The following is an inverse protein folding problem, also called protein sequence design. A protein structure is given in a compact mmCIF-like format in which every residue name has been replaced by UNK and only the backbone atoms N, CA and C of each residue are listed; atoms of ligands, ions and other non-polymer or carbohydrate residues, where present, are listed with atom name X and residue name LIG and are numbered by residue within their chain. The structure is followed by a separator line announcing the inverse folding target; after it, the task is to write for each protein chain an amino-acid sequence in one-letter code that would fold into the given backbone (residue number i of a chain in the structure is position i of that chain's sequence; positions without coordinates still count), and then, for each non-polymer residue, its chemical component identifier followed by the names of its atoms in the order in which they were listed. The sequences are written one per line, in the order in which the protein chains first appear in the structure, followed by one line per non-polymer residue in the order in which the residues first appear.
data_IF_152705784320
#
_entry.id   IF_152705784320
#
_cell.length_a   1.000
_cell.length_b   1.000
_cell.length_c   1.000
_cell.angle_alpha   90.00
_cell.angle_beta   90.00
_cell.angle_gamma   90.00
#
_symmetry.space_group_name_H-M   'P 1'
#
loop_
_entity.id
_entity.type
_entity.pdbx_description
1 polymer ?
#
# COMPACT_ATOMS: atom_id res chain seq x y z
N UNK A 1 13.01 22.44 -4.93
CA UNK A 1 12.43 21.66 -5.86
C UNK A 1 13.40 19.97 -5.53
N UNK A 2 12.60 18.67 -5.07
CA UNK A 2 13.35 17.35 -4.76
C UNK A 2 13.81 17.24 -6.24
N UNK A 3 14.77 16.65 -6.70
CA UNK A 3 14.99 15.75 -8.11
C UNK A 3 14.56 14.87 -8.34
N UNK A 4 14.29 14.92 -9.24
CA UNK A 4 12.95 13.62 -9.66
C UNK A 4 13.79 12.16 -9.90
N UNK A 5 13.11 11.36 -9.31
CA UNK A 5 13.79 9.70 -8.93
C UNK A 5 13.51 8.93 -10.85
N UNK A 6 14.08 8.45 -11.40
CA UNK A 6 14.47 7.41 -12.35
C UNK A 6 13.69 6.46 -11.89
N UNK A 7 13.43 5.94 -10.92
CA UNK A 7 13.39 4.64 -10.19
C UNK A 7 12.36 4.06 -8.93
N UNK A 8 12.03 5.50 -8.30
CA UNK A 8 11.03 5.71 -7.21
C UNK A 8 9.98 6.26 -7.55
N UNK A 9 9.31 5.82 -7.10
CA UNK A 9 7.52 6.88 -7.43
C UNK A 9 6.68 6.72 -6.23
N UNK A 10 6.25 7.68 -5.61
CA UNK A 10 4.85 7.43 -4.94
C UNK A 10 3.55 7.45 -5.53
N UNK A 11 3.01 6.49 -4.98
CA UNK A 11 1.71 6.21 -6.11
C UNK A 11 -0.20 5.89 -4.99
N UNK A 12 -0.69 7.00 -4.74
CA UNK A 12 -2.16 7.36 -4.17
C UNK A 12 -2.80 6.76 -5.41
N UNK A 13 -3.70 5.87 -4.92
CA UNK A 13 -5.03 5.23 -5.16
C UNK A 13 -6.01 6.15 -4.62
N UNK A 14 -6.99 7.06 -5.26
CA UNK A 14 -8.38 7.89 -4.44
C UNK A 14 -9.41 7.62 -5.47
N UNK A 15 -10.41 7.49 -4.21
CA UNK A 15 -11.98 7.38 -4.39
C UNK A 15 -12.81 8.18 -3.75
N UNK A 16 -12.70 8.95 -4.16
CA UNK A 16 -14.04 10.41 -3.44
C UNK A 16 -13.61 10.31 -1.91
N UNK A 17 -12.14 11.24 -2.20
CA UNK A 17 -11.10 11.47 -0.75
C UNK A 17 -11.62 12.55 -0.14
N UNK A 18 -12.52 13.71 -0.90
CA UNK A 18 -13.07 14.93 -0.45
C UNK A 18 -11.82 15.82 -0.77
N UNK A 19 -12.07 16.96 0.21
CA UNK A 19 -10.68 18.01 -0.34
C UNK A 19 -9.72 18.05 0.63
N UNK A 20 -9.15 16.40 1.26
CA UNK A 20 -8.24 16.23 1.76
C UNK A 20 -6.95 15.66 0.78
N UNK A 21 -7.42 15.27 -0.22
CA UNK A 21 -6.55 14.74 -1.66
C UNK A 21 -5.46 16.04 -1.55
N UNK A 22 -6.23 17.26 -1.79
CA UNK A 22 -4.77 17.72 -2.44
C UNK A 22 -4.02 18.12 -1.43
N UNK A 23 -4.36 18.45 -0.07
CA UNK A 23 -3.37 18.00 1.12
C UNK A 23 -2.53 17.14 1.46
N UNK A 24 -3.02 16.07 0.95
CA UNK A 24 -2.13 14.58 0.66
C UNK A 24 -1.15 14.63 -0.53
N UNK A 25 -1.61 15.02 -1.67
CA UNK A 25 -0.64 14.85 -2.80
C UNK A 25 0.58 16.66 -2.77
N UNK A 26 -0.04 17.40 -1.76
CA UNK A 26 0.95 18.55 -2.01
C UNK A 26 1.58 18.15 -0.65
N UNK A 27 1.44 17.44 0.17
CA UNK A 27 2.50 16.83 1.34
C UNK A 27 3.68 16.29 0.35
N UNK A 28 2.93 15.12 0.28
CA UNK A 28 3.78 14.21 -0.81
C UNK A 28 4.54 14.56 -2.02
N UNK A 29 4.32 15.75 -2.73
CA UNK A 29 5.19 16.16 -3.53
C UNK A 29 6.32 17.67 -2.52
N UNK A 30 5.79 17.59 -1.64
CA UNK A 30 7.25 18.35 -1.28
C UNK A 30 8.21 17.25 -0.62
N UNK A 31 7.60 16.41 -0.22
CA UNK A 31 8.88 15.23 -0.35
C UNK A 31 9.85 14.30 -0.85
N UNK A 32 8.63 14.04 -2.05
CA UNK A 32 9.49 13.14 -3.12
C UNK A 32 8.49 13.72 -4.79
N UNK A 33 9.68 13.28 -5.85
CA UNK A 33 8.76 13.40 -7.24
C UNK A 33 9.82 12.02 -8.15
N UNK A 34 8.95 11.84 -8.71
CA UNK A 34 7.39 12.23 -8.75
C UNK A 34 6.08 11.56 -8.30
N UNK A 35 5.36 12.06 -7.82
CA UNK A 35 4.02 11.46 -7.52
C UNK A 35 2.90 11.45 -8.33
N UNK A 36 2.33 10.16 -8.30
CA UNK A 36 1.23 9.84 -9.27
C UNK A 36 -0.02 9.21 -8.18
N UNK A 37 -1.30 10.00 -8.95
CA UNK A 37 -2.33 9.85 -8.40
C UNK A 37 -3.29 8.89 -9.35
N UNK A 38 -3.71 7.86 -8.56
CA UNK A 38 -5.19 7.21 -9.61
C UNK A 38 -6.24 7.43 -8.91
N UNK A 39 -6.65 7.73 -10.05
CA UNK A 39 -8.42 8.00 -9.42
C UNK A 39 -9.49 7.04 -9.93
N UNK A 40 -9.98 6.50 -9.03
CA UNK A 40 -10.48 5.58 -9.61
C UNK A 40 -12.15 5.91 -9.56
N UNK A 41 -12.29 6.69 -10.45
CA UNK A 41 -14.03 6.58 -10.86
C UNK A 41 -14.78 7.78 -9.81
N UNK A 42 -13.93 8.66 -9.34
CA UNK A 42 -14.22 9.54 -8.22
C UNK A 42 -15.69 10.55 -8.85
N UNK A 43 -16.10 10.86 -8.05
CA UNK A 43 -17.38 11.71 -8.35
C UNK A 43 -17.70 12.88 -7.46
N UNK A 44 -16.77 13.09 -6.78
CA UNK A 44 -17.29 14.17 -5.31
C UNK A 44 -16.42 15.42 -6.38
N UNK A 45 -15.84 15.38 -7.46
CA UNK A 45 -15.24 16.68 -7.77
C UNK A 45 -13.87 16.63 -7.55
N UNK A 46 -12.89 15.85 -6.85
CA UNK A 46 -11.37 15.72 -6.70
C UNK A 46 -11.10 15.77 -7.83
N UNK A 47 -11.60 14.77 -8.87
CA UNK A 47 -10.75 15.21 -10.05
C UNK A 47 -10.00 16.49 -10.73
N UNK A 48 -11.43 16.53 -11.31
CA UNK A 48 -11.54 18.15 -11.40
C UNK A 48 -9.76 19.41 -10.70
N UNK A 49 -9.84 18.99 -9.52
CA UNK A 49 -8.93 19.49 -8.62
C UNK A 49 -7.28 18.83 -8.33
N UNK A 50 -7.34 17.63 -8.84
CA UNK A 50 -6.14 17.02 -9.29
C UNK A 50 -5.27 17.16 -10.51
N UNK A 51 -6.53 17.17 -11.42
CA UNK A 51 -5.89 18.11 -13.16
C UNK A 51 -5.61 18.63 -12.81
N UNK A 52 -6.22 19.59 -12.55
CA UNK A 52 -5.92 21.13 -12.41
C UNK A 52 -4.55 21.18 -11.42
N UNK A 53 -3.26 20.85 -10.54
CA UNK A 53 -2.93 20.57 -9.42
C UNK A 53 -1.88 19.90 -10.92
N UNK A 54 -2.12 18.94 -11.63
CA UNK A 54 -0.64 18.55 -12.61
C UNK A 54 -0.74 19.34 -13.62
N UNK A 55 -1.39 20.20 -13.77
CA UNK A 55 -1.23 21.19 -15.33
C UNK A 55 -0.14 21.90 -14.69
N UNK A 56 -0.25 22.65 -13.14
CA UNK A 56 0.55 23.43 -13.09
C UNK A 56 2.13 22.98 -12.54
N UNK A 57 1.99 21.23 -12.13
CA UNK A 57 3.19 20.51 -11.71
C UNK A 57 3.51 19.26 -12.50
N UNK A 58 4.92 19.35 -13.21
CA UNK A 58 5.37 18.70 -13.85
C UNK A 58 5.28 17.15 -13.25
N UNK A 59 5.66 17.33 -11.85
CA UNK A 59 6.33 16.14 -11.02
C UNK A 59 4.66 15.29 -10.89
N UNK A 60 3.85 16.01 -10.85
CA UNK A 60 2.42 15.07 -10.69
C UNK A 60 2.15 14.77 -11.67
N UNK A 61 1.64 13.02 -11.68
CA UNK A 61 0.72 12.32 -13.02
C UNK A 61 -0.45 12.18 -12.45
N UNK A 62 -1.51 12.25 -12.98
CA UNK A 62 -2.96 11.82 -12.54
C UNK A 62 -3.51 11.09 -13.69
N UNK A 63 -3.93 10.08 -13.16
CA UNK A 63 -4.70 8.54 -13.94
C UNK A 63 -5.50 8.41 -13.80
N UNK A 64 -6.67 8.86 -14.37
CA UNK A 64 -8.19 8.75 -14.57
C UNK A 64 -8.81 7.37 -15.01
N UNK A 65 -9.49 6.60 -14.06
CA UNK A 65 -10.09 5.30 -14.38
C UNK A 65 -11.60 5.79 -14.68
N UNK A 66 -12.63 5.45 -15.47
CA UNK A 66 -14.00 5.45 -16.21
C UNK A 66 -14.87 5.22 -14.88
N UNK A 67 -14.35 4.64 -14.35
CA UNK A 67 -15.41 3.64 -12.95
C UNK A 67 -14.39 3.46 -11.55
N UNK A 68 -15.31 2.74 -10.77
CA UNK A 68 -14.32 2.55 -9.52
C UNK A 68 -14.33 0.84 -9.77
N UNK A 69 -12.77 0.58 -9.56
CA UNK A 69 -12.36 -0.98 -9.80
C UNK A 69 -12.10 -1.39 -8.31
N UNK A 70 -11.85 -0.46 -7.67
CA UNK A 70 -10.98 -0.97 -6.14
C UNK A 70 -9.64 -0.75 -5.82
N UNK A 71 -9.27 -0.08 -4.74
CA UNK A 71 -8.36 0.33 -4.12
C UNK A 71 -7.30 -0.87 -4.83
N UNK A 72 -7.11 -1.79 -4.91
CA UNK A 72 -6.12 -2.98 -5.47
C UNK A 72 -5.62 -2.85 -6.99
N UNK A 73 -7.20 -2.76 -7.56
CA UNK A 73 -6.81 -2.45 -9.25
C UNK A 73 -6.65 -1.12 -9.46
N UNK A 74 -6.79 -0.02 -8.72
CA UNK A 74 -6.29 1.26 -9.34
C UNK A 74 -4.90 1.07 -9.08
N UNK A 75 -4.34 0.62 -8.14
CA UNK A 75 -2.94 0.37 -7.71
C UNK A 75 -2.56 -0.68 -8.70
N UNK A 76 -2.50 -1.65 -9.02
CA UNK A 76 -2.36 -2.02 -10.42
C UNK A 76 -2.06 -1.56 -11.74
N UNK A 77 -3.35 -1.16 -12.04
CA UNK A 77 -3.02 0.28 -13.31
C UNK A 77 -1.73 0.88 -13.16
N UNK A 78 -1.75 1.68 -11.93
CA UNK A 78 -0.59 2.66 -11.68
C UNK A 78 0.64 1.89 -11.46
N UNK A 79 0.88 0.45 -11.36
CA UNK A 79 2.13 -0.34 -11.68
C UNK A 79 2.13 -0.74 -13.06
N UNK A 80 1.46 -1.18 -13.24
CA UNK A 80 0.97 -1.21 -15.26
C UNK A 80 2.03 -0.26 -15.85
N UNK A 81 0.89 1.15 -15.84
CA UNK A 81 1.72 2.44 -16.10
C UNK A 81 3.21 2.76 -15.98
N UNK A 82 3.66 3.26 -14.53
CA UNK A 82 4.81 2.68 -13.98
C UNK A 82 5.97 1.97 -14.25
N UNK A 83 5.80 0.40 -14.63
CA UNK A 83 6.78 -0.26 -15.15
C UNK A 83 7.04 0.08 -16.77
N UNK A 84 5.73 0.40 -17.05
CA UNK A 84 5.93 0.74 -18.71
C UNK A 84 6.77 2.08 -18.99
N UNK A 85 7.30 2.90 -18.30
CA UNK A 85 8.15 4.21 -17.75
C UNK A 85 9.12 4.21 -16.96
N UNK A 86 9.39 2.60 -16.84
CA UNK A 86 10.96 2.46 -16.63
C UNK A 86 10.88 2.57 -14.50
N UNK A 87 10.15 2.62 -14.17
CA UNK A 87 10.07 2.78 -12.47
C UNK A 87 10.13 1.39 -12.09
N UNK A 88 10.75 1.07 -10.80
CA UNK A 88 11.35 -0.24 -10.20
C UNK A 88 10.40 -0.37 -9.00
N UNK A 89 10.27 0.58 -8.47
CA UNK A 89 9.70 0.54 -6.95
C UNK A 89 8.60 1.52 -6.67
N UNK A 90 7.49 1.36 -6.44
CA UNK A 90 6.55 2.00 -5.91
C UNK A 90 6.30 2.40 -4.15
N UNK A 91 6.19 3.25 -3.88
CA UNK A 91 5.59 3.37 -2.50
C UNK A 91 4.42 3.91 -2.94
N UNK A 92 3.20 3.31 -1.76
CA UNK A 92 1.67 3.38 -1.78
C UNK A 92 1.55 4.12 -0.52
N UNK A 93 0.42 4.90 -1.14
CA UNK A 93 -0.19 5.88 0.22
C UNK A 93 -1.52 6.52 -0.08
N UNK A 94 -2.03 6.03 0.46
CA UNK A 94 -3.39 6.81 1.09
C UNK A 94 -4.03 7.99 1.08
N UNK A 95 -4.90 8.38 0.25
CA UNK A 95 -5.21 9.59 -0.21
C UNK A 95 -6.12 10.54 0.86
N UNK A 96 -6.17 9.90 2.13
CA UNK A 96 -7.19 10.47 3.00
C UNK A 96 -6.11 11.19 4.06
N UNK A 97 -5.04 11.52 3.95
CA UNK A 97 -3.98 12.31 4.80
C UNK A 97 -3.45 11.70 6.21
N UNK A 98 -3.93 10.46 6.31
CA UNK A 98 -3.37 9.81 7.18
C UNK A 98 -2.15 9.24 7.07
N UNK A 99 -1.81 8.92 6.53
CA UNK A 99 -0.33 8.76 6.13
C UNK A 99 0.74 9.73 6.60
N UNK A 100 2.13 9.50 7.30
CA UNK A 100 3.49 10.47 7.25
C UNK A 100 3.82 10.71 5.98
N UNK A 101 3.59 12.30 5.12
CA UNK A 101 4.50 11.99 3.74
C UNK A 101 5.89 12.02 4.14
N UNK A 102 6.35 12.92 5.61
CA UNK A 102 7.68 13.64 6.23
C UNK A 102 8.51 12.15 6.10
N UNK A 103 7.33 10.95 6.39
CA UNK A 103 8.62 9.72 6.43
C UNK A 103 8.87 9.25 4.76
N UNK A 104 8.39 9.52 4.05
CA UNK A 104 8.80 9.32 2.33
C UNK A 104 9.98 9.51 1.99
N UNK A 105 11.33 10.25 2.30
CA UNK A 105 12.32 9.97 2.38
C UNK A 105 12.84 8.70 2.86
N UNK A 106 12.83 8.79 4.51
CA UNK A 106 13.24 7.33 4.94
C UNK A 106 13.48 6.04 4.05
N UNK A 107 11.64 6.12 3.83
CA UNK A 107 11.61 4.79 3.13
C UNK A 107 12.05 4.44 1.95
N UNK A 108 12.15 5.63 0.61
CA UNK A 108 12.79 5.78 -0.30
C UNK A 108 14.29 5.26 -0.22
N UNK A 109 15.01 5.71 0.91
CA UNK A 109 16.55 5.70 1.18
C UNK A 109 16.57 4.40 1.57
N UNK A 110 15.72 3.31 2.83
CA UNK A 110 15.22 1.99 3.24
C UNK A 110 15.61 1.07 1.50
N UNK A 111 14.40 1.46 0.83
CA UNK A 111 14.03 0.99 -0.39
C UNK A 111 15.27 0.54 -1.09
N UNK A 112 16.14 2.08 -1.31
CA UNK A 112 17.63 2.33 -2.20
C UNK A 112 18.64 1.41 -1.92
N UNK A 113 18.81 1.15 -0.60
CA UNK A 113 19.95 0.23 0.03
C UNK A 113 19.18 -1.13 0.38
N UNK A 114 18.09 -1.81 0.19
CA UNK A 114 17.45 -3.00 0.03
C UNK A 114 16.50 -2.91 -1.03
N UNK A 115 17.16 -2.81 -2.49
CA UNK A 115 15.76 -2.70 -3.32
C UNK A 115 15.13 -3.90 -3.67
N UNK A 116 15.82 -5.68 -3.04
CA UNK A 116 15.06 -6.41 -3.24
C UNK A 116 13.66 -6.68 -2.12
N UNK A 117 13.71 -5.83 -1.22
CA UNK A 117 12.35 -6.05 0.26
C UNK A 117 11.16 -5.24 -0.26
N UNK A 118 10.37 -5.66 0.31
CA UNK A 118 9.03 -4.47 0.38
C UNK A 118 9.60 -3.72 1.90
N UNK A 119 9.39 -3.16 1.77
CA UNK A 119 9.64 -1.76 3.14
C UNK A 119 8.07 -1.71 3.58
N UNK A 120 7.62 -2.07 5.02
CA UNK A 120 6.27 -1.99 5.33
C UNK A 120 6.05 -0.77 6.58
N UNK A 121 5.30 0.26 6.53
CA UNK A 121 5.35 0.88 7.74
C UNK A 121 4.62 0.05 8.81
N UNK A 122 4.70 0.44 10.29
CA UNK A 122 4.24 -0.16 11.35
C UNK A 122 3.76 0.74 11.57
N UNK A 123 2.34 0.77 12.14
CA UNK A 123 2.17 2.32 12.41
C UNK A 123 2.47 2.41 13.90
N UNK A 124 2.12 3.50 14.34
CA UNK A 124 2.71 3.84 15.70
C UNK A 124 1.98 4.70 15.78
N UNK A 125 0.29 3.96 17.05
CA UNK A 125 -0.83 4.52 17.72
C UNK A 125 -0.47 5.50 18.83
N UNK A 126 -0.93 7.00 18.32
CA UNK A 126 -1.66 7.51 19.50
C UNK A 126 -2.18 7.47 20.27
N UNK A 127 -1.87 7.65 21.97
CA UNK A 127 -2.46 7.14 23.04
C UNK A 127 -4.33 7.22 22.77
N UNK A 128 -5.19 7.91 21.98
CA UNK A 128 -6.36 8.02 21.38
C UNK A 128 -6.65 7.37 20.51
N UNK A 129 -5.97 6.23 19.76
CA UNK A 129 -6.33 6.06 19.23
C UNK A 129 -7.49 4.74 19.20
N UNK A 130 -8.51 4.50 18.26
CA UNK A 130 -9.46 3.80 18.71
C UNK A 130 -9.40 2.69 18.41
N UNK A 131 -9.62 1.78 20.05
CA UNK A 131 -9.14 0.52 20.57
C UNK A 131 -9.25 -0.89 19.59
N UNK A 132 -10.48 -1.00 19.31
CA UNK A 132 -11.13 -2.20 18.21
C UNK A 132 -10.56 -2.15 17.24
N UNK A 133 -9.88 -0.92 16.36
CA UNK A 133 -9.07 -0.98 15.48
C UNK A 133 -7.87 -1.60 15.32
N UNK A 134 -7.35 -1.41 16.81
CA UNK A 134 -6.23 -1.56 16.91
C UNK A 134 -5.89 -3.22 17.24
N UNK A 135 -7.15 -3.63 17.86
CA UNK A 135 -7.12 -5.39 17.98
C UNK A 135 -7.68 -5.84 16.95
N UNK A 136 -8.69 -5.75 16.13
CA UNK A 136 -8.69 -5.70 14.20
C UNK A 136 -7.54 -5.72 13.89
N UNK A 137 -6.48 -4.76 14.05
CA UNK A 137 -5.28 -5.07 13.04
C UNK A 137 -4.30 -7.12 14.01
N UNK A 138 -4.56 -6.98 15.03
CA UNK A 138 -3.52 -7.75 15.70
C UNK A 138 -4.03 -8.91 15.17
N UNK A 139 -5.30 -9.32 14.96
CA UNK A 139 -5.85 -10.27 14.52
C UNK A 139 -4.95 -10.67 13.13
N UNK A 140 -5.65 -9.64 12.16
CA UNK A 140 -5.08 -10.08 10.76
C UNK A 140 -3.10 -10.13 10.49
N UNK A 141 -2.69 -9.26 11.78
CA UNK A 141 -1.60 -9.59 11.66
C UNK A 141 -0.40 -11.07 11.83
N UNK A 142 -1.80 -11.73 12.75
CA UNK A 142 -1.35 -12.70 13.12
C UNK A 142 -1.51 -13.72 12.43
N UNK A 143 -2.95 -13.32 11.42
CA UNK A 143 -2.97 -14.27 10.07
C UNK A 143 -1.91 -14.39 9.60
N UNK A 144 -1.46 -12.68 8.83
CA UNK A 144 -0.64 -12.70 7.97
C UNK A 144 0.79 -13.74 7.96
N UNK A 145 1.27 -13.50 9.62
CA UNK A 145 2.29 -14.04 10.26
C UNK A 145 2.39 -15.77 9.66
N UNK A 146 1.27 -16.29 10.46
CA UNK A 146 1.27 -17.57 10.44
C UNK A 146 1.31 -18.19 8.74
N UNK A 147 0.26 -17.52 7.93
CA UNK A 147 0.59 -17.51 6.72
C UNK A 147 1.72 -17.73 6.20
N UNK A 148 2.47 -16.67 6.76
CA UNK A 148 3.83 -16.62 6.08
C UNK A 148 5.10 -17.49 7.00
N UNK A 149 5.05 -18.38 7.96
CA UNK A 149 5.88 -18.97 8.97
C UNK A 149 6.29 -17.77 9.75
N UNK A 150 5.75 -16.77 9.83
CA UNK A 150 6.45 -15.34 10.69
C UNK A 150 7.83 -15.17 10.10
N UNK A 151 7.54 -14.54 8.76
CA UNK A 151 8.24 -13.52 8.08
C UNK A 151 8.94 -12.27 8.42
N UNK A 152 7.97 -12.02 9.48
CA UNK A 152 8.13 -10.57 10.63
C UNK A 152 7.19 -9.65 9.38
N UNK A 153 6.63 -10.04 9.45
CA UNK A 153 5.64 -9.01 8.63
C UNK A 153 4.84 -7.69 9.96
N UNK A 154 5.24 -6.36 10.01
CA UNK A 154 5.07 -5.71 11.50
C UNK A 154 3.72 -5.19 11.38
N UNK A 155 3.21 -5.00 10.41
CA UNK A 155 1.52 -4.90 10.27
C UNK A 155 1.36 -5.16 8.56
N UNK A 156 0.04 -5.42 8.24
CA UNK A 156 -0.21 -6.27 6.97
C UNK A 156 -1.79 -5.10 6.33
N UNK A 157 -2.06 -4.53 7.72
CA UNK A 157 -3.40 -3.38 7.01
C UNK A 157 -2.75 -2.03 6.41
N UNK A 158 -1.52 -1.63 7.17
CA UNK A 158 -1.12 -0.24 6.61
C UNK A 158 -0.76 -0.01 5.66
N UNK A 159 -1.26 0.76 5.12
CA UNK A 159 -0.95 1.15 3.23
C UNK A 159 0.57 1.90 3.08
N UNK A 160 1.10 2.37 3.42
CA UNK A 160 2.01 3.18 3.93
C UNK A 160 3.25 2.17 2.97
N UNK A 161 3.66 1.83 2.25
CA UNK A 161 4.27 0.67 2.19
C UNK A 161 5.41 1.03 0.50
N UNK A 162 6.66 0.40 0.71
CA UNK A 162 7.29 0.18 -0.53
C UNK A 162 7.36 -1.24 -1.43
N UNK A 163 6.85 -1.32 -2.42
CA UNK A 163 7.00 -2.47 -2.96
C UNK A 163 7.70 -2.13 -4.00
N UNK A 164 8.95 -3.41 -4.97
CA UNK A 164 9.32 -3.50 -6.10
C UNK A 164 7.91 -4.17 -7.02
N UNK A 165 8.15 -3.54 -8.04
CA UNK A 165 7.09 -3.33 -8.96
C UNK A 165 7.20 -4.57 -9.73
N UNK A 166 7.94 -4.85 -10.18
CA UNK A 166 7.84 -6.78 -11.36
C UNK A 166 6.99 -7.78 -10.24
N UNK A 167 7.88 -7.84 -8.85
CA UNK A 167 7.46 -8.93 -8.08
C UNK A 167 6.18 -8.47 -7.73
N UNK A 168 5.97 -7.34 -7.58
CA UNK A 168 4.36 -7.34 -6.96
C UNK A 168 3.85 -7.39 -8.62
N UNK A 169 3.67 -6.72 -9.51
CA UNK A 169 2.53 -6.95 -10.66
C UNK A 169 2.43 -8.21 -11.24
N UNK A 170 3.56 -9.15 -10.88
CA UNK A 170 3.50 -11.00 -11.27
C UNK A 170 2.35 -11.80 -10.47
N UNK A 171 2.46 -10.86 -9.06
CA UNK A 171 1.42 -11.50 -7.69
C UNK A 171 0.25 -10.89 -8.56
N UNK A 172 -0.12 -10.03 -8.92
CA UNK A 172 -1.56 -9.29 -8.82
C UNK A 172 -2.14 -9.60 -10.28
N UNK A 173 -1.22 -9.50 -11.02
CA UNK A 173 -1.51 -10.25 -12.51
C UNK A 173 -1.98 -11.94 -12.38
N UNK A 174 -1.31 -12.44 -11.97
CA UNK A 174 -1.08 -14.02 -11.29
C UNK A 174 -2.71 -14.01 -10.83
N UNK A 175 -3.56 -13.93 -10.88
CA UNK A 175 -4.67 -14.07 -9.56
C UNK A 175 -6.00 -12.38 -9.77
N UNK A 176 -7.44 -13.43 -9.69
CA UNK A 176 -8.71 -11.87 -9.77
C UNK A 176 -8.83 -11.36 -8.70
N UNK A 177 -7.98 -11.91 -7.48
CA UNK A 177 -8.16 -11.51 -6.06
C UNK A 177 -7.26 -9.92 -5.75
N UNK A 178 -7.61 -8.92 -4.67
CA UNK A 178 -6.50 -8.30 -4.41
C UNK A 178 -6.86 -7.12 -5.38
N UNK A 179 -8.25 -6.88 -5.41
CA UNK A 179 -9.00 -5.84 -6.31
C UNK A 179 -9.36 -4.54 -5.43
N UNK A 180 -9.35 -4.73 -4.01
CA UNK A 180 -10.15 -3.88 -3.49
C UNK A 180 -9.46 -3.88 -2.16
N UNK A 181 -9.95 -3.61 -0.64
CA UNK A 181 -9.08 -3.26 0.53
C UNK A 181 -8.37 -4.53 1.12
N UNK A 182 -8.71 -6.00 0.42
CA UNK A 182 -7.85 -6.98 0.42
C UNK A 182 -6.53 -6.99 0.13
N UNK A 183 -6.12 -5.86 -0.86
CA UNK A 183 -4.59 -5.59 -1.53
C UNK A 183 -3.54 -5.72 -0.43
N UNK A 184 -3.96 -4.73 0.48
CA UNK A 184 -3.04 -4.87 1.15
C UNK A 184 -2.36 -6.14 2.02
N UNK A 185 -3.14 -6.41 2.77
CA UNK A 185 -2.37 -7.83 3.70
C UNK A 185 -2.26 -9.39 3.03
N UNK A 186 -2.89 -9.09 1.50
CA UNK A 186 -2.61 -10.08 0.64
C UNK A 186 -1.21 -10.27 -0.48
N UNK A 187 -1.18 -8.78 -0.48
CA UNK A 187 0.36 -8.54 -1.10
C UNK A 187 0.92 -8.73 -0.60
N UNK A 188 1.37 -8.18 0.67
CA UNK A 188 2.81 -8.90 1.34
C UNK A 188 2.46 -10.21 1.93
N UNK A 189 1.44 -11.11 2.17
CA UNK A 189 1.47 -12.42 2.21
C UNK A 189 2.16 -13.08 1.37
N UNK A 190 1.48 -13.01 -0.37
CA UNK A 190 1.99 -13.51 -1.32
C UNK A 190 3.44 -12.76 -1.79
N UNK A 191 4.30 -12.18 -1.79
CA UNK A 191 5.21 -11.35 -2.05
C UNK A 191 6.39 -11.78 -0.51
N UNK A 192 5.79 -12.25 0.41
CA UNK A 192 6.53 -13.17 1.18
C UNK A 192 6.68 -14.64 0.31
N UNK A 193 5.72 -15.22 0.14
CA UNK A 193 5.70 -16.77 -0.54
C UNK A 193 6.82 -16.63 -1.67
N UNK A 194 6.77 -15.24 -2.78
CA UNK A 194 8.14 -14.95 -3.61
C UNK A 194 9.19 -15.13 -3.20
N UNK A 195 9.48 -15.15 -1.57
CA UNK A 195 10.79 -15.43 -1.53
C UNK A 195 11.09 -13.48 -0.99
N UNK A 196 10.28 -12.37 -1.47
CA UNK A 196 10.76 -11.02 -1.01
C UNK A 196 11.21 -10.70 0.41
N UNK A 197 12.49 -9.93 0.38
CA UNK A 197 12.26 -9.48 2.03
C UNK A 197 11.48 -8.96 2.81
N UNK A 198 11.27 -8.60 4.01
CA UNK A 198 10.39 -7.42 4.25
C UNK A 198 11.61 -6.80 5.58
N UNK A 199 10.99 -5.24 5.40
CA UNK A 199 12.19 -4.50 6.28
C UNK A 199 10.80 -3.79 7.01
N UNK A 200 10.97 -3.73 8.11
CA UNK A 200 9.89 -2.79 8.59
C UNK A 200 10.36 -1.40 9.16
N UNK A 201 9.60 -0.32 8.94
CA UNK A 201 10.20 1.46 9.72
C UNK A 201 8.68 1.60 10.74
N UNK A 202 8.86 2.22 11.59
CA UNK A 202 7.45 2.72 12.68
C UNK A 202 6.70 4.07 11.46
N UNK A 203 6.05 4.11 11.42
CA UNK A 203 5.14 4.89 10.92
C UNK A 203 4.13 5.37 11.59
N UNK A 204 4.14 6.87 12.49
CA UNK A 204 2.90 8.04 13.19
C UNK A 204 1.48 7.71 12.13
N UNK A 205 0.40 7.39 12.44
CA UNK A 205 -0.39 7.37 12.35
C UNK A 205 -1.54 8.44 12.42
N UNK A 206 -2.13 9.55 11.62
CA UNK A 206 -3.09 10.79 11.72
C UNK A 206 -4.29 10.25 12.02
N UNK A 207 -4.68 10.33 12.78
CA UNK A 207 -6.61 10.30 12.73
C UNK A 207 -7.35 11.70 12.89
N UNK A 208 -8.25 11.56 11.65
CA UNK A 208 -9.25 12.97 11.43
C UNK A 208 -10.80 12.40 12.11
N UNK A 209 -11.14 13.11 12.70
CA UNK A 209 -12.64 13.17 13.15
C UNK A 209 -13.27 13.96 11.78
N UNK A 210 -14.55 13.21 11.57
CA UNK A 210 -15.63 13.65 10.72
C UNK A 210 -15.97 15.36 10.31
N UNK A 211 -15.32 15.83 11.33
CA UNK A 211 -15.31 17.54 11.30
C UNK A 211 -14.07 17.71 10.84
N UNK A 212 -13.04 17.20 10.99
CA UNK A 212 -11.67 17.38 10.08
C UNK A 212 -11.60 16.94 8.89
N UNK A 213 -13.16 16.29 8.26
CA UNK A 213 -13.00 15.91 6.97
C UNK A 213 -12.33 14.53 7.02
N UNK A 214 -12.25 13.98 8.02
CA UNK A 214 -12.24 12.34 7.77
C UNK A 214 -12.74 11.35 7.34
N UNK A 215 -12.53 10.95 5.89
CA UNK A 215 -13.10 10.07 5.28
C UNK A 215 -13.01 8.46 5.39
N UNK A 216 -13.74 7.61 5.70
CA UNK A 216 -13.74 6.36 5.67
C UNK A 216 -14.56 5.26 5.17
N UNK A 217 -14.31 4.69 3.88
CA UNK A 217 -15.31 3.78 2.86
C UNK A 217 -15.53 2.62 3.78
N UNK A 218 -14.49 2.28 4.62
CA UNK A 218 -14.01 0.70 5.31
C UNK A 218 -15.97 0.62 5.77
N UNK A 219 -16.44 -0.44 5.42
CA UNK A 219 -17.73 -0.97 5.65
C UNK A 219 -17.62 -2.26 6.38
N UNK A 220 -17.93 -2.23 8.00
CA UNK A 220 -17.10 -3.35 8.98
C UNK A 220 -17.83 -4.28 8.67
N UNK A 221 -18.83 -4.65 8.40
CA UNK A 221 -19.53 -5.92 7.89
C UNK A 221 -19.07 -7.34 6.64
N UNK A 222 -18.87 -6.05 5.76
CA UNK A 222 -18.53 -6.52 3.86
C UNK A 222 -17.30 -6.42 3.74
N UNK A 223 -16.33 -5.65 4.91
CA UNK A 223 -15.20 -5.49 4.19
C UNK A 223 -14.18 -6.67 5.66
N UNK A 224 -14.74 -6.72 6.55
CA UNK A 224 -14.57 -8.03 7.65
C UNK A 224 -14.85 -9.19 6.91
N UNK A 225 -15.95 -9.79 6.37
CA UNK A 225 -16.27 -10.88 5.53
C UNK A 225 -15.29 -11.15 4.11
N UNK A 226 -14.83 -10.09 3.57
CA UNK A 226 -13.77 -9.98 2.73
C UNK A 226 -12.52 -10.40 2.86
N UNK A 227 -12.02 -9.97 4.03
CA UNK A 227 -10.64 -10.15 4.76
C UNK A 227 -10.58 -11.44 5.21
N UNK A 228 -12.14 -12.04 5.96
CA UNK A 228 -12.02 -13.81 6.63
C UNK A 228 -11.75 -14.71 5.19
N UNK A 229 -12.51 -14.16 3.77
CA UNK A 229 -12.60 -14.76 2.94
C UNK A 229 -10.97 -15.15 2.51
N UNK A 230 -10.64 -13.52 2.53
CA UNK A 230 -9.21 -13.73 1.84
C UNK A 230 -7.93 -14.71 2.68
N UNK A 231 -8.20 -14.44 4.34
CA UNK A 231 -7.21 -15.62 4.94
C UNK A 231 -7.60 -16.71 5.35
N UNK A 232 -8.81 -16.89 4.45
CA UNK A 232 -9.26 -18.39 4.47
C UNK A 232 -8.61 -19.11 3.19
N UNK A 233 -8.82 -18.23 2.14
CA UNK A 233 -8.32 -18.86 0.90
C UNK A 233 -6.59 -18.65 1.08
N UNK A 234 -5.88 -17.73 1.66
CA UNK A 234 -4.77 -17.62 1.87
C UNK A 234 -3.82 -18.99 2.68
N UNK A 235 -4.85 -19.04 4.06
CA UNK A 235 -4.13 -20.28 4.79
C UNK A 235 -4.56 -21.39 3.84
N UNK A 236 -5.55 -21.85 2.75
CA UNK A 236 -5.54 -23.13 1.92
C UNK A 236 -4.14 -22.76 1.31
N UNK A 237 -3.94 -21.89 0.49
CA UNK A 237 -2.93 -21.57 -0.16
C UNK A 237 -1.55 -21.84 0.55
N UNK A 238 -1.14 -21.17 2.25
CA UNK A 238 0.15 -21.43 3.00
C UNK A 238 -0.31 -22.76 2.89
N UNK A 239 -1.09 -24.38 3.94
CA UNK A 239 -0.94 -25.37 3.84
C UNK A 239 0.23 -26.15 2.54
N UNK A 240 -0.57 -25.77 1.17
CA UNK A 240 0.20 -26.22 0.02
C UNK A 240 1.59 -25.81 0.19
N UNK A 241 2.06 -24.86 0.53
CA UNK A 241 3.43 -23.89 0.44
C UNK A 241 4.43 -23.97 1.84
N UNK A 242 3.65 -24.76 3.06
CA UNK A 242 4.53 -25.05 3.98
C UNK A 242 5.95 -25.49 3.74
N UNK A 243 6.09 -27.05 2.95
CA UNK A 243 7.24 -27.79 2.38
C UNK A 243 8.28 -26.81 1.67
N UNK A 244 7.57 -25.57 1.25
CA UNK A 244 8.49 -24.80 0.22
C UNK A 244 9.14 -23.87 1.15
N UNK A 245 8.29 -23.44 1.63
CA UNK A 245 8.54 -22.45 2.74
C UNK A 245 9.30 -22.43 3.83
N UNK A 246 9.59 -23.73 4.52
CA UNK A 246 10.66 -24.38 5.70
C UNK A 246 11.80 -24.92 4.69
N UNK A 247 12.04 -25.20 3.57
CA UNK A 247 13.19 -25.44 3.24
C UNK A 247 13.53 -23.99 2.78
N UNK A 248 13.34 -23.07 2.46
CA UNK A 248 13.71 -21.94 2.23
C UNK A 248 14.37 -21.30 3.73
N UNK A 249 13.30 -21.62 4.47
CA UNK A 249 13.90 -20.97 5.89
C UNK A 249 15.05 -21.72 6.29
N UNK A 250 15.28 -23.14 5.85
CA UNK A 250 16.36 -23.64 6.42
C UNK A 250 17.88 -23.72 5.47
N UNK A 251 17.05 -23.21 3.98
CA UNK A 251 18.43 -22.46 3.48
C UNK A 251 18.98 -21.03 4.34
N UNK A 252 18.09 -20.64 4.74
CA UNK A 252 19.13 -18.91 5.31
C UNK A 252 19.55 -19.59 6.43
N UNK A 253 19.04 -20.19 6.99
CA UNK A 253 19.99 -20.33 8.45
C UNK A 253 21.28 -21.10 8.32
N UNK A 254 21.58 -21.48 7.14
CA UNK A 254 23.13 -22.14 6.87
C UNK A 254 23.67 -21.33 6.01
N UNK A 255 23.33 -19.93 5.55
CA UNK A 255 24.29 -18.86 5.21
C UNK A 255 24.50 -17.75 6.14
#
# INVERSE_FOLDING_TARGET
MTMASATHLVLIPSYNPGTKVADTVRAARAHWNPVWVVVDGSTDGSTAVLQSMAAADPGLQVLVLPQNVGKGAAVLQGLDQAAAQGFTHVLTMDSDGQHPAELIPSFMATSQQQPAAMVLGVPVFAADAPQLRVQGRKISNGWANLETLWAGIGDSLFGFRIYPIAPLRQVMQGQRWMRRFDFDPEAVVRMCWRGVPVVNLPATVKYFTVAEGGVSHFNYLRDNCLLTWMHSRLFAGFVLRVPLLLARRLRHLRR
#
